data_IF_776406526812
#
_entry.id   IF_776406526812
#
_cell.length_a   1.000
_cell.length_b   1.000
_cell.length_c   1.000
_cell.angle_alpha   90.00
_cell.angle_beta   90.00
_cell.angle_gamma   90.00
#
_symmetry.space_group_name_H-M   'P 1'
#
loop_
_entity.id
_entity.type
_entity.pdbx_description
1 polymer ?
#
# COMPACT_ATOMS: atom_id res chain seq x y z
N UNK A 1 13.36 -8.13 11.53
CA UNK A 1 12.77 -8.90 10.65
C UNK A 1 14.32 -8.99 9.30
N UNK A 2 14.04 -10.33 8.85
CA UNK A 2 14.59 -11.17 7.57
C UNK A 2 14.45 -10.15 6.67
N UNK A 3 15.60 -10.19 5.29
CA UNK A 3 15.27 -9.56 4.62
C UNK A 3 15.12 -10.33 3.26
N UNK A 4 13.81 -9.73 2.30
CA UNK A 4 13.20 -10.64 1.52
C UNK A 4 13.83 -10.75 0.12
N UNK A 5 13.72 -11.17 -0.50
CA UNK A 5 14.44 -11.52 -2.08
C UNK A 5 13.52 -10.47 -2.51
N UNK A 6 14.65 -9.42 -3.16
CA UNK A 6 14.25 -8.33 -4.28
C UNK A 6 13.11 -8.95 -5.13
N UNK A 7 13.33 -9.86 -6.40
CA UNK A 7 12.75 -10.45 -7.06
C UNK A 7 10.69 -10.71 -6.79
N UNK A 8 11.35 -11.55 -5.64
CA UNK A 8 9.64 -11.72 -5.09
C UNK A 8 8.94 -10.58 -4.67
N UNK A 9 9.97 -9.74 -4.07
CA UNK A 9 9.00 -8.34 -3.62
C UNK A 9 8.22 -7.42 -4.79
N UNK A 10 9.00 -7.32 -6.17
CA UNK A 10 9.00 -7.02 -7.46
C UNK A 10 8.22 -7.71 -7.93
N UNK A 11 7.83 -9.00 -8.08
CA UNK A 11 6.52 -10.18 -8.72
C UNK A 11 5.30 -9.48 -8.17
N UNK A 12 5.00 -9.26 -6.40
CA UNK A 12 4.38 -9.33 -5.61
C UNK A 12 3.88 -7.56 -5.45
N UNK A 13 4.67 -6.41 -5.96
CA UNK A 13 4.54 -5.22 -6.82
C UNK A 13 3.20 -5.62 -7.71
N UNK A 14 4.15 -6.13 -8.90
CA UNK A 14 3.54 -6.26 -10.44
C UNK A 14 2.05 -6.97 -10.43
N UNK A 15 2.06 -7.69 -9.66
CA UNK A 15 0.80 -8.72 -9.31
C UNK A 15 -0.12 -7.78 -8.89
N UNK A 16 0.19 -7.17 -7.62
CA UNK A 16 -0.72 -5.83 -7.03
C UNK A 16 -0.77 -4.68 -7.89
N UNK A 17 -0.35 -4.48 -9.30
CA UNK A 17 -0.96 -3.61 -9.97
C UNK A 17 -1.87 -4.40 -10.77
N UNK A 18 -1.85 -5.35 -11.27
CA UNK A 18 -2.52 -6.17 -12.50
C UNK A 18 -4.00 -6.02 -11.69
N UNK A 19 -3.70 -6.39 -10.41
CA UNK A 19 -4.91 -6.81 -9.75
C UNK A 19 -5.82 -5.96 -9.56
N UNK A 20 -5.34 -4.47 -9.19
CA UNK A 20 -6.16 -2.99 -8.63
C UNK A 20 -6.60 -2.81 -10.04
N UNK A 21 -5.66 -3.05 -11.39
CA UNK A 21 -6.07 -2.31 -12.74
C UNK A 21 -7.30 -3.14 -12.94
N UNK A 22 -7.59 -4.27 -12.78
CA UNK A 22 -9.25 -5.14 -13.06
C UNK A 22 -10.30 -4.64 -12.76
N UNK A 23 -9.90 -3.98 -11.28
CA UNK A 23 -11.14 -4.15 -10.35
C UNK A 23 -11.83 -5.27 -9.96
N UNK A 24 -10.92 -5.91 -10.13
CA UNK A 24 -11.66 -7.20 -9.51
C UNK A 24 -12.10 -7.45 -8.06
N UNK A 25 -11.38 -6.79 -6.97
CA UNK A 25 -11.94 -6.25 -5.41
C UNK A 25 -12.76 -5.00 -5.67
N UNK A 26 -13.43 -4.70 -6.47
CA UNK A 26 -14.63 -3.33 -6.12
C UNK A 26 -15.66 -4.60 -5.63
N UNK A 27 -15.97 -3.94 -4.36
CA UNK A 27 -17.35 -4.92 -4.22
C UNK A 27 -17.87 -3.54 -3.57
N UNK A 28 -20.00 -3.24 -4.33
CA UNK A 28 -19.97 -2.33 -3.80
C UNK A 28 -19.51 -1.31 -3.68
N UNK A 29 -19.12 -0.73 -4.69
CA UNK A 29 -18.18 0.54 -5.02
C UNK A 29 -17.26 0.96 -3.89
N UNK A 30 -17.07 0.44 -3.19
CA UNK A 30 -15.63 0.08 -2.09
C UNK A 30 -14.36 -0.61 -3.20
N UNK A 31 -12.98 0.24 -3.40
CA UNK A 31 -12.16 -0.48 -4.08
C UNK A 31 -10.98 -0.20 -3.43
N UNK A 32 -10.60 -0.91 -2.61
CA UNK A 32 -9.35 -0.72 -1.92
C UNK A 32 -8.04 -0.40 -2.80
N UNK A 33 -6.92 0.18 -2.41
CA UNK A 33 -5.49 0.86 -3.14
C UNK A 33 -4.55 -0.30 -2.74
N UNK A 34 -4.84 -1.55 -3.10
CA UNK A 34 -3.93 -2.78 -3.30
C UNK A 34 -2.47 -2.76 -3.23
N UNK A 35 -1.84 -1.36 -4.07
CA UNK A 35 -0.86 -0.98 -4.38
C UNK A 35 -0.24 -0.60 -2.98
N UNK A 36 -1.15 0.33 -2.51
CA UNK A 36 -0.86 1.04 -1.73
C UNK A 36 -0.38 0.23 -0.27
N UNK A 37 -1.28 -0.33 -0.01
CA UNK A 37 -1.30 -1.56 1.24
C UNK A 37 -0.61 -2.77 1.13
N UNK A 38 0.20 -3.25 -0.47
CA UNK A 38 1.33 -3.73 -0.85
C UNK A 38 2.52 -3.19 -0.42
N UNK A 39 2.70 -1.97 -1.00
CA UNK A 39 3.76 -1.31 -0.54
C UNK A 39 4.19 -1.21 0.73
N UNK A 40 3.45 -0.79 1.15
CA UNK A 40 3.59 -0.14 2.90
C UNK A 40 3.74 -1.67 3.55
N UNK A 41 3.42 -2.68 3.37
CA UNK A 41 3.46 -3.85 3.88
C UNK A 41 4.53 -4.74 3.83
N UNK A 42 5.31 -4.76 2.23
CA UNK A 42 6.39 -4.67 1.79
C UNK A 42 7.90 -3.78 2.14
N UNK A 43 7.23 -2.86 2.65
CA UNK A 43 8.66 -1.46 3.24
C UNK A 43 8.96 -2.37 4.49
N UNK A 44 8.49 -3.03 5.27
CA UNK A 44 9.33 -3.42 6.38
C UNK A 44 10.54 -4.83 6.14
N UNK A 45 10.39 -5.30 4.59
CA UNK A 45 11.31 -6.04 4.07
C UNK A 45 11.87 -6.05 3.12
N UNK A 46 11.90 -5.03 1.96
CA UNK A 46 12.87 -4.42 1.70
C UNK A 46 14.29 -3.96 2.20
N UNK A 47 15.18 -4.46 1.42
CA UNK A 47 16.40 -4.60 2.25
C UNK A 47 17.04 -2.78 2.46
N UNK A 48 16.50 -2.22 1.78
CA UNK A 48 17.52 -0.77 1.77
C UNK A 48 16.48 0.28 1.03
N UNK A 49 16.43 1.58 1.07
CA UNK A 49 16.00 2.36 0.44
C UNK A 49 15.89 2.49 -1.69
N UNK A 50 16.99 2.00 -1.51
CA UNK A 50 17.05 2.49 -3.47
C UNK A 50 16.51 1.21 -3.93
N UNK A 51 16.36 -0.18 -3.02
CA UNK A 51 15.80 -1.37 -3.41
C UNK A 51 13.97 -0.87 -3.09
N UNK A 52 13.43 -0.02 -2.53
CA UNK A 52 12.18 0.30 -2.25
C UNK A 52 11.62 0.86 -3.14
N UNK A 53 12.58 2.32 -3.47
CA UNK A 53 12.72 3.36 -4.67
C UNK A 53 12.08 2.41 -5.48
N UNK A 54 13.05 1.45 -6.23
CA UNK A 54 12.92 0.88 -7.34
C UNK A 54 10.98 0.17 -7.40
N UNK A 55 11.02 -0.55 -6.56
CA UNK A 55 9.84 -1.18 -6.45
C UNK A 55 8.60 -0.24 -6.32
N UNK A 56 8.59 1.21 -5.82
CA UNK A 56 7.50 2.06 -5.76
C UNK A 56 7.39 2.59 -7.28
N UNK A 57 8.81 2.91 -7.47
CA UNK A 57 8.54 3.44 -9.23
C UNK A 57 8.24 2.43 -10.15
N UNK A 58 8.42 0.99 -10.28
CA UNK A 58 7.78 0.03 -10.72
C UNK A 58 6.50 -0.15 -10.39
N UNK A 59 5.63 0.01 -9.44
CA UNK A 59 4.53 -0.02 -9.09
C UNK A 59 3.93 1.29 -9.63
N UNK A 60 4.17 2.62 -9.88
CA UNK A 60 4.01 3.74 -10.27
C UNK A 60 4.09 3.60 -11.81
N UNK A 61 4.62 2.83 -12.83
CA UNK A 61 5.22 2.91 -14.17
C UNK A 61 3.31 1.59 -14.39
N UNK A 62 3.33 0.95 -13.61
CA UNK A 62 2.33 -0.01 -14.06
C UNK A 62 1.23 0.51 -13.73
N UNK A 63 0.92 1.61 -12.80
CA UNK A 63 -0.49 2.15 -12.35
C UNK A 63 -0.57 3.17 -13.92
N UNK A 64 0.18 3.33 -14.72
CA UNK A 64 -0.15 4.40 -15.46
C UNK A 64 -0.70 4.08 -16.94
N UNK A 65 -1.74 3.28 -17.11
CA UNK A 65 -2.67 2.74 -18.10
C UNK A 65 -3.92 3.60 -18.30
N UNK A 66 -4.20 4.89 -17.42
CA UNK A 66 -5.79 5.48 -17.56
C UNK A 66 -5.51 6.51 -17.18
N UNK A 67 -5.75 8.03 -18.16
CA UNK A 67 -5.35 8.96 -18.04
C UNK A 67 -6.43 9.95 -17.34
N UNK A 68 -6.00 10.66 -16.36
CA UNK A 68 -6.29 10.88 -15.37
C UNK A 68 -6.00 10.71 -13.60
N UNK A 69 -4.91 9.42 -13.65
CA UNK A 69 -4.32 9.44 -12.42
C UNK A 69 -3.34 9.79 -12.02
N UNK A 70 -2.74 11.09 -12.54
CA UNK A 70 -0.98 11.52 -12.24
C UNK A 70 -0.93 12.20 -10.68
N UNK A 71 -1.88 12.58 -10.05
CA UNK A 71 -1.69 12.76 -8.61
C UNK A 71 -1.66 11.53 -7.62
N UNK A 72 -3.10 10.85 -7.92
CA UNK A 72 -3.35 9.87 -7.04
C UNK A 72 -2.15 8.88 -6.83
N UNK A 73 -1.46 8.67 -7.89
CA UNK A 73 -0.52 7.62 -8.19
C UNK A 73 0.95 8.15 -7.47
N UNK A 74 0.95 9.54 -7.75
CA UNK A 74 1.90 10.36 -7.15
C UNK A 74 1.89 10.31 -5.51
N UNK A 75 0.75 10.55 -4.85
CA UNK A 75 0.41 10.68 -3.75
C UNK A 75 0.60 9.01 -2.86
N UNK A 76 0.02 7.95 -3.67
CA UNK A 76 0.39 6.28 -3.40
C UNK A 76 1.94 6.15 -3.32
N UNK A 77 2.63 6.48 -4.11
CA UNK A 77 4.04 6.60 -3.49
C UNK A 77 4.73 7.62 -3.00
N UNK A 78 4.19 9.07 -2.64
CA UNK A 78 4.56 9.27 -1.11
C UNK A 78 4.57 9.01 0.06
N UNK A 79 3.31 8.74 0.03
CA UNK A 79 2.68 7.93 1.47
C UNK A 79 3.27 6.12 1.56
N UNK A 80 3.85 5.67 0.48
CA UNK A 80 4.59 4.47 0.30
C UNK A 80 6.02 5.18 0.95
N UNK A 81 6.54 5.43 0.28
CA UNK A 81 7.97 6.43 0.89
C UNK A 81 8.12 6.84 2.28
N UNK A 82 7.53 7.35 2.33
CA UNK A 82 6.73 7.99 4.05
C UNK A 82 7.27 6.95 4.89
N UNK A 83 5.63 5.54 5.02
CA UNK A 83 5.75 4.50 5.44
C UNK A 83 6.96 3.51 5.76
N UNK A 84 8.06 3.43 4.71
CA UNK A 84 9.34 2.76 4.58
C UNK A 84 9.95 3.61 5.87
N UNK A 85 10.08 4.87 5.70
CA UNK A 85 11.11 5.74 6.60
C UNK A 85 10.53 5.14 8.15
N UNK A 86 9.22 5.65 8.63
CA UNK A 86 8.53 5.69 9.31
C UNK A 86 8.52 4.12 10.22
N UNK A 87 7.98 3.19 9.34
CA UNK A 87 8.23 1.83 9.80
C UNK A 87 9.62 1.55 10.48
N UNK A 88 10.70 1.95 10.12
CA UNK A 88 11.80 1.60 10.60
C UNK A 88 12.51 3.02 11.95
N UNK A 89 11.27 3.72 12.59
CA UNK A 89 11.37 4.51 13.19
C UNK A 89 10.77 4.41 14.68
N UNK A 90 9.16 3.78 14.06
CA UNK A 90 8.01 3.46 14.96
C UNK A 90 8.68 2.17 16.29
N UNK A 91 8.43 1.99 17.60
CA UNK A 91 8.81 1.01 18.37
C UNK A 91 8.07 0.11 18.57
N UNK A 92 7.15 -0.18 18.44
CA UNK A 92 6.01 -0.66 18.65
C UNK A 92 6.50 -1.79 17.41
N UNK A 93 5.81 -3.33 17.79
CA UNK A 93 5.67 -4.54 16.87
C UNK A 93 5.58 -4.10 15.61
N UNK A 94 6.18 -4.73 14.82
CA UNK A 94 6.37 -4.74 13.46
C UNK A 94 4.49 -4.78 12.52
N UNK A 95 3.97 -6.11 13.16
CA UNK A 95 2.89 -5.78 12.32
C UNK A 95 1.38 -4.84 12.89
N UNK A 96 1.89 -4.04 14.16
CA UNK A 96 0.81 -3.00 14.38
C UNK A 96 1.11 -2.17 13.74
N UNK A 97 2.85 -1.69 13.38
CA UNK A 97 3.16 -0.60 12.57
C UNK A 97 2.99 -0.65 11.21
N UNK A 98 2.44 -2.15 10.78
CA UNK A 98 2.40 -2.08 9.29
C UNK A 98 0.48 -2.06 9.12
N UNK A 99 -0.31 -2.02 9.94
CA UNK A 99 -1.95 -1.88 10.45
C UNK A 99 -2.51 -0.47 10.54
N UNK A 100 -1.26 0.24 11.25
CA UNK A 100 -1.69 1.64 11.31
C UNK A 100 -0.88 2.46 10.47
N UNK A 101 0.04 2.23 9.67
CA UNK A 101 0.79 3.02 8.82
C UNK A 101 -0.26 2.63 7.48
N UNK A 102 -0.78 1.26 6.89
CA UNK A 102 -2.25 1.51 5.96
C UNK A 102 -3.39 1.93 6.38
N UNK A 103 -3.64 2.09 7.88
CA UNK A 103 -4.84 2.63 7.97
C UNK A 103 -4.34 4.45 8.17
N UNK A 104 -3.59 4.83 8.64
CA UNK A 104 -3.27 6.09 8.26
C UNK A 104 -2.87 7.05 6.65
N UNK A 105 -2.42 5.88 6.37
CA UNK A 105 -2.13 5.83 4.84
C UNK A 105 -3.28 6.23 3.85
N UNK A 106 -4.15 5.49 4.47
CA UNK A 106 -5.73 5.55 3.28
C UNK A 106 -6.35 6.61 4.30
N UNK A 107 -6.36 7.27 4.95
CA UNK A 107 -7.19 8.60 5.69
C UNK A 107 -6.24 9.45 5.03
N UNK A 108 -4.96 9.77 4.85
CA UNK A 108 -4.07 10.92 4.53
C UNK A 108 -4.32 10.77 2.74
N UNK A 109 -4.24 9.42 2.02
CA UNK A 109 -4.84 9.49 0.61
C UNK A 109 -6.02 10.08 0.38
N UNK A 110 -7.26 10.13 1.10
CA UNK A 110 -8.48 10.44 0.81
C UNK A 110 -8.23 12.43 1.46
N UNK A 111 -7.66 12.87 2.32
CA UNK A 111 -7.21 14.37 2.41
C UNK A 111 -6.69 14.77 1.57
N UNK A 112 -5.45 14.17 0.87
CA UNK A 112 -4.77 14.69 0.01
C UNK A 112 -5.78 14.60 -1.12
N UNK A 113 -6.23 13.69 -2.14
CA UNK A 113 -6.64 13.14 -3.15
C UNK A 113 -8.07 14.00 -2.98
N UNK A 114 -8.94 13.90 -2.33
CA UNK A 114 -10.00 14.38 -2.44
C UNK A 114 -11.49 14.46 -1.10
N UNK A 115 -10.75 15.31 -0.61
CA UNK A 115 -11.23 15.97 1.11
C UNK A 115 -12.73 15.85 1.28
N UNK A 116 -12.90 15.93 -0.28
CA UNK A 116 -15.04 15.88 0.22
C UNK A 116 -15.14 14.94 -0.01
N UNK A 117 -15.10 13.93 -0.86
CA UNK A 117 -15.05 12.42 -0.25
C UNK A 117 -15.64 11.85 0.95
N UNK A 118 -14.35 12.62 1.91
CA UNK A 118 -15.09 11.98 2.98
C UNK A 118 -15.68 12.00 4.05
N UNK A 119 -16.52 13.62 3.85
CA UNK A 119 -17.78 13.63 4.07
C UNK A 119 -18.65 13.05 3.49
N UNK A 120 -18.67 13.21 2.44
CA UNK A 120 -20.16 13.21 1.34
C UNK A 120 -20.34 11.59 1.26
N UNK A 121 -18.84 10.21 1.36
CA UNK A 121 -18.92 9.27 1.20
C UNK A 121 -18.44 8.24 2.29
N UNK A 122 -18.77 8.49 3.71
CA UNK A 122 -18.06 8.22 4.95
C UNK A 122 -17.85 6.37 4.96
N UNK A 123 -18.85 5.64 4.63
CA UNK A 123 -19.28 4.35 4.74
C UNK A 123 -18.36 3.45 3.68
N UNK A 124 -17.74 4.15 2.49
CA UNK A 124 -17.00 3.83 1.67
C UNK A 124 -15.32 4.27 2.29
N UNK A 125 -15.31 5.05 2.58
CA UNK A 125 -13.98 5.14 2.91
C UNK A 125 -13.64 4.62 4.06
N UNK A 126 -14.62 4.08 5.28
CA UNK A 126 -14.45 3.53 5.99
C UNK A 126 -14.04 1.80 5.89
N UNK A 127 -15.02 1.48 4.80
CA UNK A 127 -14.73 0.44 4.49
C UNK A 127 -14.07 -0.15 3.39
N UNK A 128 -13.17 0.31 2.72
CA UNK A 128 -11.75 0.53 2.48
C UNK A 128 -10.60 0.67 2.81
N UNK A 129 -10.58 1.28 4.15
CA UNK A 129 -9.67 1.12 5.16
C UNK A 129 -9.70 0.06 5.95
N UNK A 130 -11.17 -0.77 6.16
CA UNK A 130 -11.13 -1.86 6.56
C UNK A 130 -9.91 -2.85 5.73
N UNK A 131 -10.54 -2.75 4.16
CA UNK A 131 -10.10 -3.75 3.11
C UNK A 131 -9.07 -3.71 3.65
N UNK A 132 -8.36 -2.32 3.37
CA UNK A 132 -6.96 -2.15 3.16
C UNK A 132 -6.03 -2.55 4.11
N UNK A 133 -6.20 -2.48 5.67
CA UNK A 133 -5.39 -3.00 6.88
C UNK A 133 -5.74 -3.96 6.18
N UNK A 134 -6.78 -5.24 6.12
CA UNK A 134 -7.38 -6.51 6.12
C UNK A 134 -5.53 -7.13 5.01
N UNK A 135 -5.93 -6.52 4.01
CA UNK A 135 -5.00 -7.58 2.89
C UNK A 135 -3.65 -6.62 3.02
N UNK A 136 -3.58 -5.65 3.66
CA UNK A 136 -2.29 -5.36 4.01
C UNK A 136 -1.75 -6.48 5.07
N UNK A 137 -2.27 -6.69 5.98
CA UNK A 137 -1.88 -7.50 7.09
C UNK A 137 -1.81 -8.60 6.65
N UNK A 138 -2.56 -9.60 5.91
CA UNK A 138 -2.34 -10.59 5.17
C UNK A 138 -1.11 -10.74 5.06
N UNK A 139 -0.63 -10.04 3.78
CA UNK A 139 0.24 -9.78 3.01
C UNK A 139 1.34 -10.03 4.10
N UNK A 140 1.49 -8.84 4.99
CA UNK A 140 2.41 -8.73 6.17
C UNK A 140 2.89 -10.28 6.86
N UNK A 141 1.50 -10.91 6.80
CA UNK A 141 1.62 -12.18 7.55
C UNK A 141 2.54 -13.56 6.80
N UNK A 142 1.93 -13.31 5.41
CA UNK A 142 2.36 -14.23 4.99
C UNK A 142 4.46 -14.25 4.35
N UNK A 143 4.72 -12.84 4.28
CA UNK A 143 5.77 -12.62 4.69
C UNK A 143 6.87 -13.05 5.65
N UNK A 144 5.89 -12.55 6.90
CA UNK A 144 6.94 -12.78 8.15
C UNK A 144 6.90 -14.53 8.87
N UNK A 145 6.19 -15.28 8.31
CA UNK A 145 5.91 -16.69 7.90
C UNK A 145 7.16 -17.36 7.32
N UNK A 146 7.30 -16.66 5.52
CA UNK A 146 8.29 -17.43 5.27
C UNK A 146 9.80 -17.14 5.66
N UNK A 147 9.81 -16.16 6.53
CA UNK A 147 11.23 -15.69 7.21
C UNK A 147 11.63 -16.28 8.38
N UNK A 148 10.71 -16.84 9.00
CA UNK A 148 10.58 -17.25 10.77
C UNK A 148 11.37 -18.43 10.26
#
# INVERSE_FOLDING_TARGET
>A
MKKSNFFVLLLIVLSAVLLQNTGFLNVYGVKPNLVMAVLISISFFAADLASYIFLAVAALVGLKFRAGFEIESLIIIGLSLASFVMGRRLQWKPFINNAVLIGVGTILFYLLAAPGFIASNLPIVLGELVYNVILGTIIFKIFESSHG
#
